data_IF_532420446146
#
_entry.id   IF_532420446146
#
_cell.length_a   1.000
_cell.length_b   1.000
_cell.length_c   1.000
_cell.angle_alpha   90.00
_cell.angle_beta   90.00
_cell.angle_gamma   90.00
#
_symmetry.space_group_name_H-M   'P 1'
#
loop_
_entity.id
_entity.type
_entity.pdbx_description
1 polymer ?
#
# COMPACT_ATOMS: atom_id res chain seq x y z
N UNK A 1 11.33 -11.61 28.19
CA UNK A 1 12.74 -11.11 27.04
C UNK A 1 12.08 -10.34 26.39
N UNK A 2 12.39 -8.87 26.17
CA UNK A 2 12.04 -8.22 24.81
C UNK A 2 12.25 -8.33 24.03
N UNK A 3 11.18 -8.41 22.13
CA UNK A 3 12.24 -8.15 21.59
C UNK A 3 13.23 -7.22 21.30
N UNK A 4 14.40 -7.53 20.41
CA UNK A 4 15.62 -6.63 20.11
C UNK A 4 15.56 -6.90 18.44
N UNK A 5 15.05 -7.21 17.66
CA UNK A 5 15.05 -7.29 16.30
C UNK A 5 13.98 -8.00 15.32
N UNK A 6 13.85 -7.71 14.51
CA UNK A 6 12.72 -8.44 13.17
C UNK A 6 13.20 -8.75 12.22
N UNK A 7 13.20 -10.12 11.88
CA UNK A 7 13.66 -10.75 10.88
C UNK A 7 12.11 -10.56 9.48
N UNK A 8 12.93 -9.80 8.45
CA UNK A 8 11.96 -9.07 7.60
C UNK A 8 12.34 -10.94 6.25
N UNK A 9 11.66 -11.12 5.76
CA UNK A 9 10.60 -11.94 4.85
C UNK A 9 10.30 -11.04 3.40
N UNK A 10 11.07 -11.06 2.55
CA UNK A 10 10.18 -10.56 1.10
C UNK A 10 10.14 -11.53 0.36
N UNK A 11 9.33 -11.92 -0.81
CA UNK A 11 8.71 -12.44 -1.71
C UNK A 11 9.46 -12.40 -2.78
N UNK A 12 8.52 -11.31 -4.23
CA UNK A 12 8.65 -11.05 -5.21
C UNK A 12 9.88 -10.92 -5.32
N UNK A 13 10.72 -10.01 -4.73
CA UNK A 13 11.90 -9.17 -4.70
C UNK A 13 13.45 -10.79 -4.80
N UNK A 14 12.85 -11.67 -4.20
CA UNK A 14 14.10 -13.03 -4.07
C UNK A 14 13.96 -13.27 -5.19
N UNK A 15 13.06 -13.34 -6.35
CA UNK A 15 13.32 -14.11 -7.96
C UNK A 15 13.80 -12.94 -9.07
N UNK A 16 14.09 -11.55 -8.38
CA UNK A 16 14.68 -10.25 -9.43
C UNK A 16 15.92 -10.73 -9.77
N UNK A 17 16.43 -12.19 -9.94
CA UNK A 17 17.88 -11.88 -10.57
C UNK A 17 19.17 -10.93 -10.44
N UNK A 18 19.37 -10.73 -11.68
CA UNK A 18 21.10 -9.67 -11.33
C UNK A 18 20.36 -8.41 -10.70
N UNK A 19 19.25 -7.95 -10.83
CA UNK A 19 18.59 -6.99 -10.68
C UNK A 19 18.21 -6.39 -8.78
N UNK A 20 18.19 -7.79 -8.44
CA UNK A 20 17.44 -7.96 -7.37
C UNK A 20 18.02 -6.63 -5.86
N UNK A 21 19.52 -6.67 -5.95
CA UNK A 21 19.72 -5.87 -5.29
C UNK A 21 19.59 -4.37 -5.13
N UNK A 22 19.07 -3.66 -6.27
CA UNK A 22 18.11 -2.83 -6.30
C UNK A 22 16.67 -2.44 -5.49
N UNK A 23 16.23 -3.39 -5.78
CA UNK A 23 14.93 -3.63 -5.07
C UNK A 23 14.79 -4.04 -3.41
N UNK A 24 16.07 -4.75 -3.17
CA UNK A 24 16.14 -4.79 -1.49
C UNK A 24 16.93 -3.65 -0.88
N UNK A 25 17.64 -2.57 -1.65
CA UNK A 25 17.96 -1.04 -1.28
C UNK A 25 16.55 -0.28 -1.37
N UNK A 26 16.01 -0.69 -2.13
CA UNK A 26 14.75 0.16 -1.59
C UNK A 26 13.78 0.08 -0.46
N UNK A 27 13.61 -1.59 -0.41
CA UNK A 27 12.75 -1.74 0.78
C UNK A 27 13.66 -1.43 2.07
N UNK A 28 14.86 -1.55 2.02
CA UNK A 28 16.06 -1.32 3.12
C UNK A 28 15.42 0.74 3.37
N UNK A 29 15.23 1.17 2.37
CA UNK A 29 15.68 2.29 2.98
C UNK A 29 14.01 3.04 3.02
N UNK A 30 13.06 2.17 2.19
CA UNK A 30 11.15 2.65 2.78
C UNK A 30 11.10 2.20 4.49
N UNK A 31 11.77 0.82 4.57
CA UNK A 31 12.35 0.20 6.29
C UNK A 31 12.64 1.16 6.92
N UNK A 32 13.83 2.05 6.65
CA UNK A 32 14.07 2.91 7.50
C UNK A 32 13.12 4.22 7.62
N UNK A 33 12.70 4.71 6.62
CA UNK A 33 11.80 5.67 6.49
C UNK A 33 10.73 5.80 7.57
N UNK A 34 10.44 4.09 7.50
CA UNK A 34 8.80 3.82 8.38
C UNK A 34 8.94 3.68 9.50
N UNK A 35 10.04 3.59 9.92
CA UNK A 35 10.70 3.17 11.43
C UNK A 35 11.36 4.27 11.76
N UNK A 36 11.70 5.40 11.24
CA UNK A 36 12.09 6.69 11.65
C UNK A 36 10.87 7.24 12.89
N UNK A 37 9.59 7.30 12.88
CA UNK A 37 9.15 7.84 13.73
C UNK A 37 9.14 7.10 15.12
N UNK A 38 8.97 5.52 14.68
CA UNK A 38 8.98 4.51 15.80
C UNK A 38 10.06 4.39 16.63
N UNK A 39 11.42 4.95 16.58
CA UNK A 39 12.68 4.57 17.65
C UNK A 39 13.46 4.54 16.35
N UNK A 40 15.25 4.57 17.03
CA UNK A 40 16.29 3.84 16.38
C UNK A 40 16.64 2.91 15.66
N UNK A 41 16.53 2.64 14.69
CA UNK A 41 16.42 0.97 14.32
C UNK A 41 17.78 0.60 13.20
N UNK A 42 18.58 0.13 13.08
CA UNK A 42 19.86 -0.52 12.20
C UNK A 42 19.03 -1.61 11.63
N UNK A 43 18.99 -1.03 9.95
CA UNK A 43 18.62 -2.07 8.78
C UNK A 43 19.82 -2.43 8.25
N UNK A 44 20.00 -3.85 8.21
CA UNK A 44 20.89 -4.55 7.38
C UNK A 44 20.71 -5.79 6.49
N UNK A 45 21.49 -6.07 5.76
CA UNK A 45 21.19 -7.15 5.03
C UNK A 45 22.71 -8.14 5.30
N UNK A 46 22.40 -9.09 5.86
CA UNK A 46 23.37 -10.72 5.44
C UNK A 46 22.78 -11.45 5.00
N UNK A 47 23.29 -12.42 4.30
CA UNK A 47 23.06 -13.79 3.23
C UNK A 47 21.58 -13.72 2.82
N UNK A 48 20.90 -12.79 2.16
CA UNK A 48 20.02 -12.92 1.53
C UNK A 48 19.12 -12.73 2.66
N UNK A 49 19.23 -11.81 3.69
CA UNK A 49 17.84 -11.50 4.89
C UNK A 49 18.22 -10.59 5.13
N UNK A 50 16.91 -9.42 5.62
CA UNK A 50 17.11 -8.45 6.17
C UNK A 50 16.29 -8.12 7.61
N UNK A 51 17.49 -7.47 8.17
CA UNK A 51 17.14 -7.21 9.54
C UNK A 51 17.05 -6.01 10.05
N UNK A 52 16.11 -6.16 11.14
CA UNK A 52 15.67 -4.48 11.73
C UNK A 52 15.85 -4.68 13.30
N UNK A 53 17.62 -4.10 13.69
CA UNK A 53 17.71 -4.13 14.52
C UNK A 53 17.62 -2.92 15.77
N UNK A 54 16.73 -2.98 16.89
CA UNK A 54 16.44 -1.78 17.87
C UNK A 54 18.18 -1.44 18.12
N UNK A 55 18.22 -0.12 18.83
CA UNK A 55 18.91 0.52 19.03
C UNK A 55 19.08 0.85 20.48
N UNK A 56 17.41 1.22 21.09
CA UNK A 56 17.13 1.66 21.79
C UNK A 56 15.78 1.02 22.35
N UNK A 57 15.25 0.89 23.13
CA UNK A 57 13.03 0.79 23.60
C UNK A 57 12.96 1.74 22.60
N UNK A 58 11.65 0.71 22.45
CA UNK A 58 10.85 1.48 21.34
C UNK A 58 9.22 0.51 21.66
N UNK A 59 8.41 1.52 21.32
CA UNK A 59 6.77 0.70 20.99
C UNK A 59 6.89 -0.74 20.32
N UNK A 60 6.51 -1.79 20.79
CA UNK A 60 6.86 -3.49 19.90
C UNK A 60 5.30 -3.06 18.53
N UNK A 61 4.26 -2.41 19.31
CA UNK A 61 2.77 -2.18 18.36
C UNK A 61 2.86 -1.19 17.36
N UNK A 62 3.06 -0.36 17.54
CA UNK A 62 4.28 0.99 16.41
C UNK A 62 4.76 0.28 15.71
N UNK A 63 5.90 -0.54 15.74
CA UNK A 63 6.80 -0.91 15.46
C UNK A 63 6.54 -1.83 14.40
N UNK A 64 5.44 -3.47 14.32
CA UNK A 64 5.08 -3.90 13.67
C UNK A 64 3.77 -3.38 12.70
N UNK A 65 3.18 -2.38 13.27
CA UNK A 65 2.18 -1.29 12.33
C UNK A 65 3.17 -0.49 11.15
N UNK A 66 4.25 -0.42 11.56
CA UNK A 66 5.25 0.48 11.24
C UNK A 66 5.33 -0.63 9.95
N UNK A 67 5.64 -1.53 9.84
CA UNK A 67 6.58 -3.01 9.23
C UNK A 67 5.62 -3.37 7.98
N UNK A 68 4.20 -3.26 8.66
CA UNK A 68 3.03 -4.24 7.88
C UNK A 68 2.73 -2.33 7.20
N UNK A 69 3.17 -1.19 6.90
CA UNK A 69 3.25 -0.75 5.85
C UNK A 69 3.99 -0.37 4.77
N UNK A 70 4.92 -1.36 4.49
CA UNK A 70 6.06 -1.35 3.72
C UNK A 70 5.75 -2.42 3.28
N UNK A 71 5.83 -2.03 1.24
CA UNK A 71 5.21 -2.63 0.61
C UNK A 71 6.83 -3.54 0.02
N UNK A 72 6.53 -5.08 -0.24
CA UNK A 72 7.89 -5.68 -0.36
C UNK A 72 7.95 -6.82 0.78
N UNK A 73 7.94 -6.16 2.28
CA UNK A 73 7.39 -7.43 3.20
C UNK A 73 6.02 -8.31 3.07
N UNK A 74 6.70 -9.72 2.86
CA UNK A 74 5.64 -10.69 3.17
C UNK A 74 5.51 -11.21 4.68
N UNK A 75 6.60 -11.19 5.23
CA UNK A 75 6.41 -11.62 6.56
C UNK A 75 7.48 -10.77 7.37
N UNK A 76 7.16 -10.49 9.07
CA UNK A 76 7.74 -9.81 9.93
C UNK A 76 7.79 -11.00 11.50
N UNK A 77 8.77 -10.91 11.58
CA UNK A 77 9.64 -12.32 12.47
C UNK A 77 10.02 -11.76 13.45
N UNK A 78 9.47 -11.41 14.80
CA UNK A 78 9.93 -10.96 15.72
C UNK A 78 10.77 -11.66 16.57
N UNK A 79 11.86 -11.43 16.76
CA UNK A 79 13.28 -11.96 16.91
C UNK A 79 14.23 -11.89 18.43
N UNK A 80 14.98 -12.41 18.94
CA UNK A 80 16.14 -11.92 19.70
C UNK A 80 17.35 -12.72 19.26
N UNK A 81 18.07 -11.42 19.68
CA UNK A 81 19.78 -11.82 19.04
C UNK A 81 20.64 -12.08 19.97
N UNK A 82 21.68 -13.22 19.76
CA UNK A 82 21.70 -13.84 21.02
C UNK A 82 23.71 -13.50 20.97
N UNK A 83 24.37 -12.91 21.61
CA UNK A 83 25.95 -13.45 20.72
C UNK A 83 26.65 -14.34 21.38
N UNK A 84 26.29 -14.76 22.11
CA UNK A 84 26.43 -16.04 23.54
C UNK A 84 26.13 -17.12 22.75
N UNK A 85 27.38 -17.86 22.57
CA UNK A 85 26.86 -19.19 21.51
C UNK A 85 27.18 -20.46 22.51
N UNK A 86 27.22 -20.39 23.47
CA UNK A 86 27.39 -21.54 24.66
C UNK A 86 25.54 -22.06 24.48
N UNK A 87 25.66 -23.75 24.51
CA UNK A 87 24.49 -24.61 24.42
C UNK A 87 23.70 -24.39 25.42
N UNK A 88 24.24 -24.27 26.79
CA UNK A 88 23.74 -24.02 27.92
C UNK A 88 22.72 -22.54 27.89
N UNK A 89 23.43 -21.68 27.78
CA UNK A 89 23.21 -20.75 27.50
C UNK A 89 22.17 -20.20 26.79
N UNK A 90 22.20 -20.92 24.89
CA UNK A 90 20.96 -20.79 24.06
C UNK A 90 19.89 -21.55 24.50
N UNK A 91 19.75 -22.83 25.58
CA UNK A 91 19.00 -23.39 26.35
C UNK A 91 17.74 -22.72 27.09
N UNK A 92 18.82 -22.37 28.01
CA UNK A 92 18.06 -20.85 29.33
C UNK A 92 17.24 -20.15 28.13
N UNK A 93 18.15 -19.22 27.38
CA UNK A 93 17.61 -18.21 26.50
C UNK A 93 16.03 -18.33 25.82
N UNK A 94 16.26 -19.55 25.00
CA UNK A 94 15.33 -20.71 24.45
C UNK A 94 14.11 -21.06 25.58
N UNK A 95 14.12 -21.79 26.47
CA UNK A 95 13.02 -21.83 27.17
C UNK A 95 12.05 -20.51 28.12
N UNK A 96 12.87 -19.00 28.25
CA UNK A 96 12.76 -18.34 28.91
C UNK A 96 12.13 -16.83 27.37
N UNK A 97 12.30 -17.42 26.10
CA UNK A 97 11.91 -16.77 25.11
C UNK A 97 10.38 -17.35 24.86
N UNK A 98 10.28 -18.93 25.34
CA UNK A 98 9.04 -19.47 25.12
C UNK A 98 8.08 -19.13 26.66
N UNK A 99 8.55 -18.80 27.37
CA UNK A 99 7.79 -18.57 28.51
C UNK A 99 6.99 -17.44 28.34
N UNK A 100 7.81 -16.13 28.20
CA UNK A 100 7.31 -15.14 27.79
C UNK A 100 5.99 -14.95 26.91
N UNK A 101 6.56 -15.58 25.69
CA UNK A 101 6.29 -15.33 24.83
C UNK A 101 4.61 -16.21 23.97
N UNK A 102 4.82 -17.16 24.93
CA UNK A 102 3.69 -18.07 25.03
C UNK A 102 3.41 -18.27 26.37
N UNK A 103 2.12 -17.34 27.51
CA UNK A 103 1.59 -17.42 28.77
C UNK A 103 1.08 -18.71 29.00
N UNK A 104 -0.10 -19.25 27.81
CA UNK A 104 -0.67 -20.57 28.08
C UNK A 104 0.27 -21.58 27.21
N UNK A 105 0.88 -22.86 28.02
CA UNK A 105 1.59 -23.60 27.53
C UNK A 105 0.86 -25.04 27.30
N UNK A 106 -0.91 -24.60 26.56
CA UNK A 106 -0.97 -25.99 26.06
C UNK A 106 -0.93 -25.70 24.11
N UNK A 107 0.32 -26.18 23.47
CA UNK A 107 0.31 -25.99 22.46
C UNK A 107 1.09 -26.86 21.71
N UNK A 108 0.87 -27.36 20.68
CA UNK A 108 2.20 -28.39 19.93
C UNK A 108 2.91 -27.52 19.35
N UNK A 109 4.23 -28.01 19.55
CA UNK A 109 5.80 -27.30 18.82
C UNK A 109 6.58 -28.02 17.86
N UNK A 110 7.60 -27.39 17.56
CA UNK A 110 8.60 -28.19 16.59
C UNK A 110 9.60 -26.62 16.63
N UNK A 111 10.90 -27.69 16.99
CA UNK A 111 12.41 -26.79 17.29
C UNK A 111 13.65 -27.25 15.84
N UNK A 112 13.28 -26.31 14.86
CA UNK A 112 13.90 -26.00 13.48
C UNK A 112 15.32 -25.21 14.08
N UNK A 113 16.47 -25.53 13.71
CA UNK A 113 17.63 -25.17 14.01
C UNK A 113 18.12 -25.10 12.83
N UNK A 114 18.81 -24.26 12.12
CA UNK A 114 20.00 -24.00 11.27
C UNK A 114 21.09 -23.66 11.78
N UNK A 115 22.14 -24.70 11.56
CA UNK A 115 23.73 -24.19 11.76
C UNK A 115 24.24 -23.56 10.56
N UNK A 116 24.40 -22.78 10.29
CA UNK A 116 25.28 -21.78 9.22
C UNK A 116 26.89 -21.55 9.21
N UNK A 117 27.01 -21.75 11.12
CA UNK A 117 28.36 -21.61 11.46
C UNK A 117 29.27 -23.01 11.70
N UNK A 118 29.38 -23.82 10.92
CA UNK A 118 30.07 -25.04 11.79
C UNK A 118 30.86 -24.82 12.58
N UNK A 119 31.30 -23.57 13.40
CA UNK A 119 32.25 -23.90 14.41
C UNK A 119 31.46 -24.29 15.57
N UNK A 120 30.06 -24.22 15.15
CA UNK A 120 29.46 -24.73 16.68
C UNK A 120 29.33 -25.99 16.93
N UNK A 121 29.30 -26.32 18.21
CA UNK A 121 29.62 -27.74 18.43
C UNK A 121 28.47 -28.62 18.21
N UNK A 122 27.61 -28.61 18.16
CA UNK A 122 25.75 -29.53 17.69
C UNK A 122 25.78 -28.97 16.53
N UNK A 123 25.18 -29.97 15.79
CA UNK A 123 24.54 -29.63 14.30
C UNK A 123 23.02 -29.36 14.72
N UNK A 124 22.52 -29.11 13.13
CA UNK A 124 21.28 -28.56 13.16
C UNK A 124 20.07 -29.78 13.75
N UNK A 125 20.22 -31.30 13.82
CA UNK A 125 19.62 -31.85 13.99
C UNK A 125 19.91 -32.31 15.80
N UNK A 126 20.66 -32.27 16.25
CA UNK A 126 21.59 -32.05 17.60
C UNK A 126 20.78 -31.19 18.44
N UNK A 127 20.93 -29.90 17.60
CA UNK A 127 19.96 -28.88 18.34
C UNK A 127 18.84 -28.91 18.58
N UNK A 128 18.12 -29.50 17.73
CA UNK A 128 16.65 -29.38 17.97
C UNK A 128 16.01 -30.76 18.88
N UNK A 129 17.24 -31.63 18.67
CA UNK A 129 16.75 -32.57 19.84
C UNK A 129 17.16 -31.72 21.60
N UNK A 130 18.09 -31.71 21.47
CA UNK A 130 18.72 -30.63 22.72
C UNK A 130 17.32 -29.78 23.26
N UNK A 131 17.43 -28.78 22.71
CA UNK A 131 16.34 -28.00 23.12
C UNK A 131 14.70 -28.40 22.91
N UNK A 132 14.38 -29.56 22.22
CA UNK A 132 12.98 -30.23 21.92
C UNK A 132 12.94 -31.02 23.32
N UNK A 133 13.97 -31.45 23.83
CA UNK A 133 13.98 -32.08 25.11
C UNK A 133 14.16 -31.36 26.87
N UNK A 134 14.61 -30.04 26.44
CA UNK A 134 14.85 -28.95 27.57
C UNK A 134 13.58 -28.16 27.45
N UNK A 135 12.58 -28.43 26.32
CA UNK A 135 11.53 -27.76 26.41
C UNK A 135 10.09 -28.53 27.23
N UNK A 136 10.50 -30.02 26.97
CA UNK A 136 9.44 -30.72 27.17
C UNK A 136 9.72 -31.07 28.62
N UNK A 137 11.12 -31.27 28.98
CA UNK A 137 11.66 -30.81 30.45
C UNK A 137 10.59 -29.83 31.85
N UNK A 138 10.87 -28.46 30.70
CA UNK A 138 10.13 -26.93 31.61
C UNK A 138 8.77 -26.91 31.98
N UNK A 139 8.21 -27.25 30.76
CA UNK A 139 6.73 -27.15 30.55
C UNK A 139 6.01 -27.85 30.42
N UNK A 140 4.84 -28.10 31.63
CA UNK A 140 4.10 -29.19 31.49
C UNK A 140 2.75 -28.96 30.24
N UNK A 141 2.20 -29.75 29.28
CA UNK A 141 1.10 -29.42 28.03
C UNK A 141 1.87 -29.33 26.99
N UNK A 142 2.83 -29.01 27.24
CA UNK A 142 3.38 -28.76 25.70
C UNK A 142 3.85 -30.11 24.81
N UNK A 143 3.65 -30.38 23.82
CA UNK A 143 3.84 -31.41 22.89
C UNK A 143 4.49 -31.28 21.72
N UNK A 144 5.46 -32.15 20.92
CA UNK A 144 5.99 -32.16 19.91
C UNK A 144 4.98 -32.90 18.88
N UNK A 145 5.29 -32.11 17.47
CA UNK A 145 4.53 -32.27 16.32
C UNK A 145 5.08 -32.11 15.59
N UNK A 146 5.72 -32.67 14.66
CA UNK A 146 7.17 -32.64 13.70
C UNK A 146 6.10 -32.57 12.24
N UNK A 147 5.14 -32.57 12.32
CA UNK A 147 4.06 -32.54 10.90
C UNK A 147 3.25 -31.32 10.78
N UNK A 148 3.02 -31.04 12.16
CA UNK A 148 1.74 -29.58 12.04
C UNK A 148 1.89 -28.63 13.05
N UNK A 149 3.17 -28.75 13.67
CA UNK A 149 3.35 -27.72 14.94
C UNK A 149 2.47 -26.32 15.26
N UNK A 150 1.90 -26.35 16.42
CA UNK A 150 1.53 -24.95 16.14
C UNK A 150 1.86 -23.81 16.30
N UNK A 151 3.29 -24.26 16.99
CA UNK A 151 4.52 -23.09 17.51
C UNK A 151 5.40 -23.55 16.67
N UNK A 152 6.46 -22.64 15.76
CA UNK A 152 7.83 -23.23 15.57
C UNK A 152 8.69 -22.46 15.88
N UNK A 153 9.30 -23.15 16.81
CA UNK A 153 10.43 -22.59 17.13
C UNK A 153 11.80 -22.45 16.28
N UNK A 154 12.31 -21.64 15.63
CA UNK A 154 13.15 -21.06 14.57
C UNK A 154 14.54 -20.43 15.68
N UNK A 155 15.64 -21.58 15.46
CA UNK A 155 16.99 -21.01 15.80
C UNK A 155 17.79 -21.04 14.82
N UNK A 156 18.56 -19.94 14.62
CA UNK A 156 19.93 -19.72 13.40
C UNK A 156 20.76 -19.54 14.21
N UNK A 157 21.74 -20.34 14.03
CA UNK A 157 23.55 -20.23 14.74
C UNK A 157 23.82 -19.85 13.72
N UNK A 158 24.32 -18.41 13.22
CA UNK A 158 25.15 -17.44 12.35
C UNK A 158 26.55 -17.06 12.87
N UNK A 159 26.39 -15.70 12.58
CA UNK A 159 27.83 -14.67 13.50
C UNK A 159 27.18 -14.58 14.80
N UNK A 160 25.53 -14.64 14.90
CA UNK A 160 24.71 -14.74 16.00
C UNK A 160 23.94 -15.44 16.42
N UNK A 161 23.38 -16.01 17.39
CA UNK A 161 22.05 -16.80 17.76
C UNK A 161 20.77 -16.00 17.63
N UNK A 162 19.59 -16.63 16.24
CA UNK A 162 18.48 -15.62 15.93
C UNK A 162 17.68 -16.20 16.74
N UNK A 163 16.94 -16.19 17.21
CA UNK A 163 15.35 -16.57 18.05
C UNK A 163 14.29 -16.26 17.38
N UNK A 164 13.31 -17.31 17.05
CA UNK A 164 12.20 -16.28 16.74
C UNK A 164 11.00 -17.93 16.34
N UNK A 165 10.27 -17.45 16.88
CA UNK A 165 8.34 -18.25 16.48
C UNK A 165 7.95 -17.95 15.84
N UNK A 166 7.12 -16.47 15.72
CA UNK A 166 6.02 -15.77 15.03
C UNK A 166 6.32 -15.21 13.78
N UNK A 167 5.26 -15.45 12.75
CA UNK A 167 5.60 -14.57 11.44
C UNK A 167 4.29 -13.58 11.40
N UNK A 168 4.04 -12.62 11.06
CA UNK A 168 3.40 -11.40 11.29
C UNK A 168 3.38 -11.43 9.61
N UNK A 169 2.16 -11.21 9.27
CA UNK A 169 1.97 -10.79 7.26
C UNK A 169 2.23 -9.99 7.10
N UNK A 170 2.69 -9.21 6.43
CA UNK A 170 3.33 -7.90 5.39
C UNK A 170 2.49 -8.02 4.67
N UNK A 171 2.49 -6.81 3.75
CA UNK A 171 1.35 -6.40 3.23
C UNK A 171 2.06 -7.07 1.84
N UNK A 172 2.81 -7.37 1.51
CA UNK A 172 3.87 -7.88 0.26
C UNK A 172 3.96 -6.90 -1.17
N UNK A 173 3.91 -7.19 -2.12
CA UNK A 173 4.06 -6.56 -3.57
C UNK A 173 5.48 -6.02 -3.21
N UNK A 174 5.56 -4.99 -3.81
CA UNK A 174 7.27 -4.12 -4.30
C UNK A 174 7.40 -3.14 -3.91
N UNK A 175 8.64 -2.79 -3.53
CA UNK A 175 9.12 -1.18 -2.67
C UNK A 175 8.65 -0.45 -3.94
N UNK A 176 8.06 0.63 -3.07
CA UNK A 176 7.63 1.55 -4.65
C UNK A 176 8.64 2.76 -4.81
N UNK A 177 8.36 3.06 -6.37
CA UNK A 177 9.47 4.01 -6.51
C UNK A 177 10.46 2.59 -7.77
N UNK A 178 10.21 1.82 -7.61
CA UNK A 178 10.83 0.50 -8.46
C UNK A 178 10.76 0.17 -9.72
N UNK A 179 8.72 0.51 -10.20
CA UNK A 179 8.14 0.61 -10.82
C UNK A 179 7.41 2.05 -12.15
N UNK A 180 8.45 2.98 -11.71
CA UNK A 180 8.55 4.25 -12.45
C UNK A 180 7.04 5.07 -11.12
N UNK A 181 6.46 5.67 -11.98
CA UNK A 181 5.19 6.72 -11.35
C UNK A 181 4.41 6.87 -12.12
N UNK A 182 2.77 6.84 -12.04
CA UNK A 182 1.68 7.05 -11.90
C UNK A 182 0.94 8.35 -11.41
N UNK A 183 0.07 8.91 -12.12
CA UNK A 183 -1.19 9.57 -11.58
C UNK A 183 -2.34 9.45 -11.31
N UNK A 184 -3.16 9.14 -10.11
CA UNK A 184 -4.48 8.76 -9.37
C UNK A 184 -4.94 9.69 -9.89
N UNK A 185 -5.96 9.87 -10.33
CA UNK A 185 -7.45 10.57 -10.05
C UNK A 185 -7.89 10.05 -9.07
N UNK A 186 -8.20 11.46 -7.65
CA UNK A 186 -7.95 11.26 -6.58
C UNK A 186 -9.75 11.30 -6.49
N UNK A 187 -10.32 10.54 -5.49
CA UNK A 187 -12.04 11.62 -5.20
C UNK A 187 -11.74 11.62 -3.92
N UNK A 188 -13.31 11.76 -3.15
CA UNK A 188 -13.74 11.37 -1.46
C UNK A 188 -14.30 10.36 -1.96
N UNK A 189 -14.77 9.14 -2.65
CA UNK A 189 -15.06 8.27 -3.00
C UNK A 189 -14.39 6.91 -2.31
N UNK A 190 -14.73 6.17 -2.13
CA UNK A 190 -14.22 4.38 -1.37
C UNK A 190 -12.85 4.35 -2.46
N UNK A 191 -13.27 3.81 -3.88
CA UNK A 191 -12.35 3.45 -4.79
C UNK A 191 -11.87 3.74 -5.03
N UNK A 192 -11.25 4.84 -5.28
CA UNK A 192 -9.87 5.52 -6.11
C UNK A 192 -9.05 5.51 -4.84
N UNK A 193 -8.81 5.74 -3.28
CA UNK A 193 -7.67 5.20 -2.70
C UNK A 193 -7.26 3.87 -2.95
N UNK A 194 -8.50 2.94 -2.69
CA UNK A 194 -8.26 1.54 -2.82
C UNK A 194 -7.15 1.59 -4.59
N UNK A 195 -7.61 1.87 -5.70
CA UNK A 195 -6.94 1.77 -6.38
C UNK A 195 -5.53 2.34 -6.66
N UNK A 196 -4.97 3.58 -6.21
CA UNK A 196 -3.86 4.59 -5.46
C UNK A 196 -3.43 3.73 -4.61
N UNK A 197 -3.92 2.94 -3.79
CA UNK A 197 -2.80 1.80 -2.94
C UNK A 197 -2.93 0.12 -3.20
N UNK A 198 -3.70 0.11 -4.53
CA UNK A 198 -2.93 -1.16 -5.33
C UNK A 198 -2.15 -1.11 -6.63
N UNK A 199 -1.94 -0.09 -6.77
CA UNK A 199 -0.60 -0.08 -8.15
C UNK A 199 0.48 0.48 -6.80
N UNK A 200 0.42 1.36 -5.70
CA UNK A 200 1.36 1.48 -5.01
C UNK A 200 1.92 0.31 -4.97
N UNK A 201 1.25 -0.89 -4.18
CA UNK A 201 1.55 -2.30 -4.05
C UNK A 201 2.58 -2.76 -4.85
N UNK A 202 2.42 -2.27 -6.26
CA UNK A 202 3.09 -2.85 -7.72
C UNK A 202 4.36 -2.17 -7.79
N UNK A 203 4.48 -0.96 -6.50
CA UNK A 203 6.27 -0.66 -6.85
C UNK A 203 6.18 0.87 -7.39
N UNK A 204 4.98 1.39 -7.70
CA UNK A 204 4.61 2.56 -8.54
C UNK A 204 4.45 3.51 -7.31
N UNK A 205 5.15 4.59 -7.72
CA UNK A 205 5.14 6.07 -7.04
C UNK A 205 4.19 6.90 -7.30
N UNK A 206 3.46 7.50 -6.70
CA UNK A 206 1.64 7.71 -7.05
C UNK A 206 2.18 9.91 -6.97
N UNK A 207 1.89 10.11 -7.60
CA UNK A 207 0.75 11.71 -7.24
C UNK A 207 -0.24 11.49 -7.77
N UNK A 208 -1.31 12.48 -7.24
CA UNK A 208 -2.62 12.66 -7.29
C UNK A 208 -3.25 13.85 -7.77
N UNK A 209 -4.79 13.77 -9.12
CA UNK A 209 -5.25 15.30 -9.29
C UNK A 209 -6.25 14.99 -8.43
N UNK A 210 -6.82 16.29 -8.09
CA UNK A 210 -8.35 15.94 -7.17
C UNK A 210 -9.09 16.99 -8.05
N UNK A 211 -10.16 17.13 -8.22
CA UNK A 211 -10.95 18.29 -8.46
C UNK A 211 -12.18 18.48 -7.89
N UNK A 212 -11.75 20.19 -7.72
CA UNK A 212 -12.86 21.07 -6.47
C UNK A 212 -13.44 21.88 -7.14
N UNK A 213 -14.38 22.30 -6.98
CA UNK A 213 -15.50 23.04 -7.57
C UNK A 213 -16.17 23.79 -6.79
N UNK A 214 -15.53 24.69 -5.63
CA UNK A 214 -16.31 26.17 -5.30
C UNK A 214 -17.27 26.82 -6.17
N UNK A 215 -18.16 27.18 -5.24
CA UNK A 215 -18.42 27.07 -4.18
C UNK A 215 -19.50 25.89 -4.45
N UNK A 216 -19.88 25.36 -4.85
CA UNK A 216 -20.15 23.45 -5.18
C UNK A 216 -20.18 22.85 -4.28
N UNK A 217 -18.60 22.30 -4.40
CA UNK A 217 -18.51 21.49 -3.49
C UNK A 217 -17.31 22.34 -2.54
N UNK A 218 -17.59 21.84 -0.83
CA UNK A 218 -17.47 22.52 0.29
C UNK A 218 -15.88 22.17 0.44
N UNK A 219 -14.93 23.04 1.24
CA UNK A 219 -13.90 22.86 1.86
C UNK A 219 -13.75 21.59 2.49
N UNK A 220 -14.98 21.25 3.27
CA UNK A 220 -14.78 19.73 3.98
C UNK A 220 -14.42 18.73 3.15
N UNK A 221 -15.26 19.12 1.65
CA UNK A 221 -15.06 17.80 0.62
C UNK A 221 -13.14 18.07 0.34
N UNK A 222 -12.84 19.15 0.05
CA UNK A 222 -10.87 19.47 -0.17
C UNK A 222 -10.74 18.36 0.77
N UNK A 223 -10.93 19.10 2.21
CA UNK A 223 -10.33 18.39 3.62
C UNK A 223 -10.04 16.89 3.53
N UNK A 224 -11.34 16.40 3.47
CA UNK A 224 -11.98 14.86 3.30
C UNK A 224 -10.83 13.94 1.79
N UNK A 225 -10.42 14.63 0.85
CA UNK A 225 -9.43 14.00 -0.55
C UNK A 225 -8.25 14.06 0.44
N UNK A 226 -8.02 15.47 0.77
CA UNK A 226 -6.58 15.50 1.72
C UNK A 226 -6.29 14.79 2.64
N UNK A 227 -7.03 14.14 3.20
CA UNK A 227 -7.03 12.96 4.74
C UNK A 227 -6.75 11.85 3.85
N UNK A 228 -7.96 11.24 2.77
CA UNK A 228 -7.71 10.06 1.82
C UNK A 228 -5.97 10.58 1.70
N UNK A 229 -5.40 11.40 0.95
CA UNK A 229 -4.32 11.20 0.18
C UNK A 229 -3.01 11.00 1.45
N UNK A 230 -3.59 11.61 2.77
CA UNK A 230 -2.20 10.97 3.82
C UNK A 230 -2.83 9.72 3.99
N UNK A 231 -3.84 9.28 4.27
CA UNK A 231 -3.96 7.90 4.56
C UNK A 231 -3.11 6.72 3.41
N UNK A 232 -3.39 6.85 2.48
CA UNK A 232 -2.72 6.86 1.33
C UNK A 232 -1.28 6.24 1.06
N UNK A 233 -0.39 7.40 1.79
CA UNK A 233 1.11 8.54 1.74
C UNK A 233 1.56 7.35 2.89
N UNK A 234 0.71 6.69 3.77
CA UNK A 234 1.45 5.66 5.22
C UNK A 234 1.91 4.52 3.91
N UNK A 235 1.60 4.26 3.02
CA UNK A 235 1.83 3.14 1.80
C UNK A 235 2.76 3.24 0.98
N UNK A 236 2.37 4.46 0.36
CA UNK A 236 2.48 4.80 -1.17
C UNK A 236 4.27 5.93 -0.72
N UNK A 237 4.37 6.64 0.04
CA UNK A 237 5.37 7.01 0.37
C UNK A 237 4.57 8.84 0.20
N UNK A 238 5.40 9.54 0.14
CA UNK A 238 4.90 11.33 -0.02
C UNK A 238 4.34 11.54 -1.64
N UNK A 239 2.88 12.11 -1.58
CA UNK A 239 1.83 12.40 -2.33
C UNK A 239 1.87 13.53 -2.85
N UNK A 240 2.21 13.92 -4.13
CA UNK A 240 2.13 15.61 -4.51
C UNK A 240 0.49 15.17 -4.86
N UNK A 241 -0.15 16.12 -4.52
CA UNK A 241 -1.69 16.11 -4.29
C UNK A 241 -1.93 17.34 -5.55
N UNK A 242 -2.28 17.70 -6.59
CA UNK A 242 -2.49 18.80 -7.44
C UNK A 242 -4.38 18.65 -7.00
N UNK A 243 -4.97 19.97 -6.32
CA UNK A 243 -6.36 20.52 -6.31
C UNK A 243 -6.51 21.03 -7.53
N UNK A 244 -7.28 21.04 -8.59
CA UNK A 244 -7.77 21.90 -9.37
C UNK A 244 -9.23 21.81 -9.74
N UNK A 245 -9.18 23.47 -9.29
CA UNK A 245 -10.57 24.38 -9.82
C UNK A 245 -10.88 23.97 -11.56
N UNK A 246 -12.15 23.36 -11.08
CA UNK A 246 -12.97 22.59 -11.98
C UNK A 246 -14.25 23.44 -12.37
N UNK A 247 -14.40 24.36 -11.47
CA UNK A 247 -15.52 24.86 -11.49
C UNK A 247 -16.19 25.44 -12.80
N UNK A 248 -15.56 26.41 -13.57
CA UNK A 248 -15.73 27.38 -14.47
C UNK A 248 -15.85 26.14 -16.22
N UNK A 249 -15.17 25.22 -16.06
CA UNK A 249 -15.18 23.99 -16.95
C UNK A 249 -16.84 23.07 -16.77
N UNK A 250 -16.88 22.89 -15.09
CA UNK A 250 -18.09 22.36 -15.21
C UNK A 250 -19.15 23.14 -15.61
N UNK A 251 -19.74 24.52 -15.22
CA UNK A 251 -20.27 25.41 -15.57
C UNK A 251 -20.72 25.42 -17.26
N UNK A 252 -19.49 25.56 -18.01
CA UNK A 252 -19.52 25.68 -19.06
C UNK A 252 -20.32 24.61 -20.16
N UNK A 253 -19.61 23.13 -19.80
CA UNK A 253 -20.31 21.84 -19.83
C UNK A 253 -21.83 22.21 -19.36
N UNK A 254 -22.17 22.09 -18.52
CA UNK A 254 -23.34 22.11 -18.09
C UNK A 254 -24.13 23.31 -18.84
N UNK A 255 -23.99 24.33 -19.43
CA UNK A 255 -24.73 25.32 -20.01
C UNK A 255 -24.74 25.40 -21.59
N UNK A 256 -23.92 24.37 -22.19
CA UNK A 256 -23.14 24.17 -23.27
C UNK A 256 -23.62 22.85 -24.14
N UNK A 257 -23.62 21.47 -23.13
CA UNK A 257 -23.87 20.50 -23.60
C UNK A 257 -25.14 19.86 -23.31
N UNK A 258 -25.32 18.58 -23.72
CA UNK A 258 -26.56 17.49 -23.16
C UNK A 258 -26.59 17.19 -22.06
N UNK A 259 -27.42 17.48 -21.51
CA UNK A 259 -27.56 17.41 -19.83
C UNK A 259 -27.37 15.95 -19.84
N UNK A 260 -27.63 14.89 -20.32
CA UNK A 260 -27.33 13.62 -20.07
C UNK A 260 -26.07 12.68 -20.84
N UNK A 261 -25.28 13.75 -20.93
CA UNK A 261 -24.04 13.43 -21.40
C UNK A 261 -22.67 14.50 -20.46
N UNK A 262 -23.21 15.20 -19.96
CA UNK A 262 -22.41 15.76 -18.71
C UNK A 262 -21.30 15.10 -17.87
N UNK A 263 -21.88 14.33 -17.46
CA UNK A 263 -20.90 13.09 -16.92
C UNK A 263 -19.56 12.52 -17.48
N UNK A 264 -20.21 12.09 -18.86
CA UNK A 264 -18.98 11.53 -19.50
C UNK A 264 -18.05 12.51 -19.81
N UNK A 265 -18.73 14.21 -20.59
CA UNK A 265 -18.19 15.10 -20.91
C UNK A 265 -17.27 16.01 -20.24
N UNK A 266 -17.87 15.77 -18.50
CA UNK A 266 -16.43 16.24 -17.78
C UNK A 266 -15.03 15.00 -17.22
N UNK A 267 -15.56 14.43 -17.65
CA UNK A 267 -14.75 13.08 -17.51
C UNK A 267 -13.49 12.96 -18.28
N UNK A 268 -14.13 13.50 -19.31
CA UNK A 268 -12.81 12.74 -20.35
C UNK A 268 -12.08 14.61 -20.45
N UNK A 269 -12.40 15.85 -20.01
CA UNK A 269 -11.71 17.06 -19.27
C UNK A 269 -10.25 16.31 -18.27
N UNK A 270 -11.17 15.87 -17.16
CA UNK A 270 -10.66 15.69 -15.64
C UNK A 270 -9.13 14.78 -16.50
N UNK A 271 -9.52 13.58 -17.27
CA UNK A 271 -8.21 12.54 -17.96
C UNK A 271 -7.39 13.55 -18.56
N UNK A 272 -8.11 14.81 -19.50
CA UNK A 272 -6.90 15.54 -20.25
C UNK A 272 -5.75 16.43 -19.08
N UNK A 273 -6.16 17.11 -18.11
CA UNK A 273 -5.74 17.82 -17.09
C UNK A 273 -5.05 16.90 -16.27
N UNK A 274 -5.47 15.84 -16.10
CA UNK A 274 -4.77 14.66 -15.36
C UNK A 274 -3.50 14.51 -15.92
N UNK A 275 -3.38 14.15 -17.43
CA UNK A 275 -2.59 13.71 -18.22
C UNK A 275 -1.62 15.07 -18.47
N UNK A 276 -1.98 16.09 -18.64
CA UNK A 276 -1.27 16.75 -18.36
C UNK A 276 -0.31 17.42 -17.40
N UNK A 277 -0.57 17.20 -15.45
CA UNK A 277 -0.01 16.88 -14.80
C UNK A 277 1.09 15.74 -14.61
N UNK A 278 0.26 14.60 -14.99
CA UNK A 278 1.24 13.46 -15.18
C UNK A 278 2.35 14.02 -16.23
N UNK A 279 2.42 14.27 -16.95
CA UNK A 279 3.32 14.35 -17.98
C UNK A 279 4.33 15.59 -17.40
N UNK A 280 3.99 16.98 -16.97
CA UNK A 280 5.00 17.52 -16.25
C UNK A 280 5.90 16.69 -14.74
N UNK A 281 5.10 15.77 -14.27
CA UNK A 281 5.48 15.37 -13.35
C UNK A 281 6.57 13.78 -13.30
N UNK A 282 6.44 13.67 -14.63
CA UNK A 282 7.29 12.61 -15.30
C UNK A 282 6.41 11.01 -14.78
N UNK A 283 4.97 11.15 -14.43
CA UNK A 283 4.25 10.08 -14.85
C UNK A 283 4.23 9.15 -15.99
N UNK A 284 4.04 7.99 -15.89
CA UNK A 284 3.83 7.31 -16.87
C UNK A 284 2.68 6.35 -17.29
N UNK A 285 1.86 6.87 -16.27
CA UNK A 285 0.45 6.12 -16.58
C UNK A 285 -1.07 7.42 -15.72
N UNK A 286 -1.93 6.74 -15.80
CA UNK A 286 -2.88 7.54 -15.10
C UNK A 286 -3.35 6.06 -14.27
N UNK A 287 -4.24 6.49 -13.06
CA UNK A 287 -4.80 5.53 -12.42
C UNK A 287 -6.09 5.66 -12.05
N UNK A 288 -7.59 4.95 -11.87
CA UNK A 288 -8.64 5.65 -11.47
C UNK A 288 -9.18 4.70 -10.86
N UNK A 289 -10.24 4.90 -10.06
CA UNK A 289 -11.10 3.59 -9.03
C UNK A 289 -12.19 3.21 -9.87
N UNK A 290 -12.32 3.16 -11.16
CA UNK A 290 -13.43 2.78 -11.96
C UNK A 290 -13.30 0.90 -11.53
N UNK A 291 -15.10 0.82 -11.52
CA UNK A 291 -15.73 -0.54 -11.51
C UNK A 291 -16.36 -1.19 -12.63
N UNK A 292 -16.65 -1.85 -13.82
CA UNK A 292 -17.42 -1.66 -14.45
C UNK A 292 -19.21 -2.34 -13.87
N UNK A 293 -19.93 -1.21 -14.10
CA UNK A 293 -21.64 -1.50 -14.42
C UNK A 293 -21.76 -0.83 -12.97
N UNK A 294 -20.97 0.02 -11.77
CA UNK A 294 -21.32 0.29 -10.61
C UNK A 294 -22.06 1.33 -10.73
N UNK A 295 -21.33 2.38 -11.39
CA UNK A 295 -22.70 3.38 -11.80
C UNK A 295 -22.72 3.65 -13.30
N UNK A 296 -23.78 4.51 -14.05
CA UNK A 296 -23.85 4.98 -15.18
C UNK A 296 -22.82 5.55 -16.42
N UNK A 297 -21.68 6.11 -15.40
CA UNK A 297 -20.60 6.57 -16.44
C UNK A 297 -19.69 5.73 -16.31
N UNK A 298 -19.72 4.31 -15.76
CA UNK A 298 -18.68 3.32 -15.96
C UNK A 298 -19.01 2.33 -16.93
N UNK A 299 -20.12 2.00 -17.95
CA UNK A 299 -19.94 0.70 -18.79
C UNK A 299 -18.85 0.59 -19.42
N UNK A 300 -18.71 -0.08 -20.19
CA UNK A 300 -17.56 -0.13 -21.31
C UNK A 300 -17.66 0.75 -22.34
N UNK A 301 -19.00 1.38 -22.73
CA UNK A 301 -18.81 2.28 -23.78
C UNK A 301 -18.27 3.49 -23.11
N UNK A 302 -18.80 3.56 -22.39
CA UNK A 302 -18.11 5.16 -21.56
C UNK A 302 -17.04 5.03 -21.09
N UNK A 303 -16.67 4.20 -20.47
CA UNK A 303 -14.77 4.02 -20.18
C UNK A 303 -14.07 3.91 -21.55
N UNK A 304 -14.69 3.52 -22.96
CA UNK A 304 -14.02 3.70 -23.85
C UNK A 304 -13.89 5.04 -24.30
N UNK A 305 -14.93 5.37 -24.17
CA UNK A 305 -14.94 7.12 -24.58
C UNK A 305 -14.26 8.00 -23.94
N UNK A 306 -14.37 7.90 -22.29
CA UNK A 306 -13.75 8.67 -21.48
C UNK A 306 -12.03 8.37 -21.50
N UNK A 307 -11.73 7.04 -21.58
CA UNK A 307 -10.34 6.45 -22.35
C UNK A 307 -9.58 7.19 -23.60
N UNK A 308 -10.50 7.06 -24.52
CA UNK A 308 -9.92 7.88 -25.61
C UNK A 308 -9.21 8.88 -25.49
N UNK A 309 -9.26 10.11 -24.54
CA UNK A 309 -8.61 11.25 -24.85
C UNK A 309 -7.23 11.20 -24.44
N UNK A 310 -7.04 9.76 -23.68
CA UNK A 310 -5.87 9.77 -22.96
C UNK A 310 -4.26 9.15 -24.07
N UNK A 311 -3.59 9.48 -24.07
CA UNK A 311 -2.38 9.18 -25.08
C UNK A 311 -1.49 8.00 -24.04
N UNK A 312 -1.79 8.11 -22.57
CA UNK A 312 -1.15 7.19 -21.67
C UNK A 312 -1.70 5.77 -21.69
N UNK A 313 -1.53 4.70 -20.94
CA UNK A 313 -1.71 3.84 -20.25
C UNK A 313 -2.49 4.16 -18.95
N UNK A 314 -4.07 3.74 -19.12
CA UNK A 314 -4.73 3.95 -18.22
C UNK A 314 -5.45 2.89 -16.82
N UNK A 315 -4.50 2.95 -15.70
CA UNK A 315 -4.83 1.53 -14.48
C UNK A 315 -6.06 1.35 -14.36
N UNK A 316 -6.97 0.32 -14.44
CA UNK A 316 -7.95 0.53 -13.40
C UNK A 316 -8.10 -0.96 -12.54
N UNK A 317 -7.40 -0.79 -11.33
CA UNK A 317 -7.42 -1.82 -10.77
C UNK A 317 -8.58 -2.45 -10.22
N UNK A 318 -9.40 -1.71 -9.98
CA UNK A 318 -11.12 -1.85 -9.07
C UNK A 318 -11.94 -2.53 -10.51
N UNK A 319 -11.45 -2.54 -11.41
CA UNK A 319 -12.19 -2.74 -12.64
C UNK A 319 -13.29 -3.72 -12.51
N UNK A 320 -12.68 -4.76 -11.92
CA UNK A 320 -13.14 -6.11 -12.23
C UNK A 320 -14.17 -6.54 -10.75
N UNK A 321 -13.87 -6.10 -9.64
CA UNK A 321 -14.33 -5.93 -8.25
C UNK A 321 -15.81 -5.46 -7.98
N UNK A 322 -16.10 -6.20 -7.25
CA UNK A 322 -17.43 -5.53 -6.61
C UNK A 322 -17.38 -4.65 -5.58
N UNK A 323 -18.78 -4.42 -5.31
CA UNK A 323 -18.53 -3.08 -3.99
C UNK A 323 -17.65 -3.40 -2.69
N UNK A 324 -18.36 -4.42 -2.66
CA UNK A 324 -17.45 -5.55 -1.20
C UNK A 324 -15.79 -6.16 -1.44
N UNK A 325 -15.73 -6.42 -1.98
CA UNK A 325 -14.40 -6.34 -2.43
C UNK A 325 -13.31 -5.43 -1.74
N UNK A 326 -14.12 -4.26 -2.61
CA UNK A 326 -13.32 -2.70 -2.62
C UNK A 326 -13.52 -2.32 -1.59
N UNK A 327 -14.82 -2.55 -0.37
CA UNK A 327 -14.80 -1.65 1.01
C UNK A 327 -13.69 -2.82 2.08
N UNK A 328 -13.73 -3.76 1.43
CA UNK A 328 -12.86 -4.59 2.00
C UNK A 328 -11.81 -4.24 2.33
N UNK A 329 -11.23 -4.15 1.41
CA UNK A 329 -9.56 -3.04 0.46
C UNK A 329 -9.24 -2.00 1.67
N UNK A 330 -10.97 -0.92 1.74
CA UNK A 330 -10.34 0.60 2.13
C UNK A 330 -10.52 0.36 3.91
N UNK A 331 -11.59 -0.62 3.96
CA UNK A 331 -11.37 -0.87 5.95
C UNK A 331 -9.78 -1.21 6.23
N UNK A 332 -9.13 -2.19 5.61
CA UNK A 332 -7.95 -2.69 6.01
C UNK A 332 -6.97 -1.65 6.11
N UNK A 333 -6.83 -0.69 4.88
CA UNK A 333 -6.14 0.46 4.82
C UNK A 333 -6.28 2.01 5.41
N UNK A 334 -7.79 1.40 5.96
CA UNK A 334 -8.23 2.41 7.30
C UNK A 334 -8.64 3.82 6.18
N UNK A 335 -8.99 3.56 5.03
CA UNK A 335 -9.73 5.11 3.86
C UNK A 335 -11.18 4.71 4.17
N UNK A 336 -11.89 3.87 4.74
CA UNK A 336 -13.06 3.67 4.93
C UNK A 336 -13.92 4.45 5.00
N UNK A 337 -14.26 4.99 6.59
CA UNK A 337 -14.12 5.64 8.00
C UNK A 337 -14.19 7.02 7.19
N UNK A 338 -13.27 7.88 6.48
CA UNK A 338 -12.70 9.00 5.61
C UNK A 338 -13.53 9.07 4.14
N UNK A 339 -14.06 7.61 3.57
CA UNK A 339 -14.54 8.05 2.30
C UNK A 339 -15.93 8.34 2.74
N UNK A 340 -16.35 7.66 3.82
CA UNK A 340 -18.05 7.51 4.17
C UNK A 340 -18.57 8.51 4.61
N UNK A 341 -17.82 9.76 4.78
CA UNK A 341 -18.14 10.91 5.26
C UNK A 341 -19.18 12.11 4.51
N UNK A 342 -20.45 12.10 4.51
CA UNK A 342 -21.40 13.25 3.54
C UNK A 342 -20.71 14.37 2.86
N UNK A 343 -19.86 14.57 2.30
CA UNK A 343 -19.20 15.46 1.60
C UNK A 343 -19.09 15.13 -0.33
N UNK A 344 -19.78 15.73 -0.78
CA UNK A 344 -19.91 15.29 -1.93
C UNK A 344 -18.61 15.81 -2.91
N UNK A 345 -18.53 15.03 -3.83
CA UNK A 345 -17.31 15.36 -5.09
C UNK A 345 -17.92 16.30 -6.16
N UNK A 346 -17.63 16.66 -6.82
CA UNK A 346 -17.65 17.42 -8.22
C UNK A 346 -18.40 16.95 -9.12
N UNK A 347 -18.35 15.76 -9.20
CA UNK A 347 -19.11 14.69 -10.03
C UNK A 347 -20.81 14.32 -9.74
N UNK A 348 -20.69 14.83 -8.74
CA UNK A 348 -22.16 14.49 -8.35
C UNK A 348 -23.21 15.94 -8.44
N UNK A 349 -22.96 16.90 -8.54
CA UNK A 349 -23.33 17.93 -8.17
C UNK A 349 -24.41 17.96 -9.60
N UNK A 350 -24.06 18.24 -10.90
CA UNK A 350 -25.12 17.91 -12.30
C UNK A 350 -25.30 16.82 -12.92
N UNK A 351 -25.88 15.86 -12.01
CA UNK A 351 -25.96 14.43 -12.66
C UNK A 351 -27.14 14.63 -13.01
N UNK A 352 -27.38 14.01 -14.22
CA UNK A 352 -28.73 13.83 -15.42
C UNK A 352 -29.42 12.82 -14.45
N UNK A 353 -30.52 12.99 -14.12
CA UNK A 353 -31.79 12.12 -13.76
C UNK A 353 -31.76 10.66 -14.91
N UNK A 354 -31.31 11.08 -16.14
CA UNK A 354 -31.61 9.48 -16.85
C UNK A 354 -29.78 9.70 -17.81
N UNK A 355 -28.27 9.64 -16.76
CA UNK A 355 -27.07 9.87 -17.58
C UNK A 355 -27.26 8.40 -19.09
N UNK A 356 -26.60 8.55 -19.98
CA UNK A 356 -26.21 8.08 -20.77
C UNK A 356 -25.48 7.06 -20.21
N UNK A 357 -26.37 5.52 -20.76
CA UNK A 357 -25.19 4.01 -20.22
C UNK A 357 -24.34 3.78 -21.85
N UNK A 358 -25.27 4.45 -22.44
CA UNK A 358 -24.73 3.42 -24.20
C UNK A 358 -24.16 4.43 -24.93
N UNK A 359 -22.54 5.64 -24.45
CA UNK A 359 -22.69 6.45 -25.36
C UNK A 359 -22.58 6.16 -26.51
N UNK A 360 -22.15 7.51 -27.49
CA UNK A 360 -21.69 7.29 -28.85
C UNK A 360 -20.51 8.30 -29.02
N UNK A 361 -19.10 8.11 -29.40
CA UNK A 361 -17.99 9.04 -29.12
C UNK A 361 -18.20 9.69 -30.19
N UNK A 362 -18.71 9.89 -31.52
CA UNK A 362 -18.99 10.97 -31.86
C UNK A 362 -19.96 11.65 -32.02
N UNK A 363 -20.61 11.58 -31.08
CA UNK A 363 -21.75 11.89 -30.84
C UNK A 363 -21.59 12.71 -29.54
N UNK A 364 -20.80 12.31 -28.46
CA UNK A 364 -20.06 13.15 -27.53
C UNK A 364 -19.03 14.29 -28.17
N UNK A 365 -17.89 13.90 -28.94
CA UNK A 365 -17.39 14.68 -29.88
C UNK A 365 -17.92 15.71 -30.49
N UNK A 366 -19.30 15.76 -31.15
CA UNK A 366 -19.88 16.88 -31.68
C UNK A 366 -20.68 17.25 -30.28
N UNK A 367 -20.96 17.11 -29.59
CA UNK A 367 -21.41 17.95 -27.88
C UNK A 367 -20.41 18.88 -27.53
N UNK A 368 -18.99 18.14 -27.40
CA UNK A 368 -17.79 18.58 -27.35
C UNK A 368 -17.37 19.59 -28.38
N UNK A 369 -17.64 19.92 -29.32
CA UNK A 369 -17.93 21.48 -30.43
C UNK A 369 -18.20 22.38 -29.60
N UNK A 370 -19.57 22.73 -29.14
CA UNK A 370 -19.86 23.51 -28.91
C UNK A 370 -19.28 24.03 -27.44
N UNK A 371 -18.34 23.79 -26.59
CA UNK A 371 -16.75 24.31 -26.44
C UNK A 371 -15.72 24.45 -26.51
N UNK A 372 -15.85 24.47 -28.24
CA UNK A 372 -14.28 25.05 -28.72
C UNK A 372 -14.02 26.72 -28.45
N UNK A 373 -14.77 27.29 -28.47
CA UNK A 373 -15.36 28.84 -28.18
C UNK A 373 -14.29 28.88 -26.69
N UNK A 374 -14.26 28.07 -25.46
CA UNK A 374 -13.89 28.72 -24.37
C UNK A 374 -13.01 27.52 -23.47
N UNK A 375 -12.84 26.53 -24.29
CA UNK A 375 -12.23 25.17 -23.38
C UNK A 375 -10.97 25.27 -23.30
N UNK A 376 -10.24 25.67 -23.82
CA UNK A 376 -9.10 25.75 -24.19
C UNK A 376 -8.41 26.67 -22.68
N UNK A 377 -9.03 28.33 -23.31
CA UNK A 377 -8.63 29.02 -22.18
C UNK A 377 -9.08 28.85 -20.53
N UNK A 378 -10.27 28.05 -20.42
CA UNK A 378 -10.97 27.23 -18.78
C UNK A 378 -9.77 26.45 -18.45
N UNK A 379 -9.18 25.62 -19.50
CA UNK A 379 -8.40 24.29 -19.23
C UNK A 379 -6.79 24.76 -18.62
N UNK A 380 -6.70 26.33 -19.62
CA UNK A 380 -5.09 26.76 -19.30
C UNK A 380 -4.94 27.06 -17.58
N UNK A 381 -6.52 27.92 -17.49
CA UNK A 381 -6.70 29.14 -16.08
C UNK A 381 -6.85 27.74 -14.76
N UNK A 382 -7.62 26.89 -14.77
CA UNK A 382 -7.57 25.48 -14.35
C UNK A 382 -6.54 25.38 -14.01
N UNK A 383 -5.16 24.86 -14.93
CA UNK A 383 -4.11 24.53 -15.00
C UNK A 383 -3.08 25.44 -13.96
N UNK A 384 -2.83 26.89 -14.13
CA UNK A 384 -2.40 27.96 -13.75
C UNK A 384 -2.88 27.60 -12.63
N UNK A 385 -3.46 27.95 -12.38
CA UNK A 385 -4.37 27.92 -10.69
C UNK A 385 -4.50 26.92 -9.63
N UNK A 386 -4.01 25.79 -10.50
CA UNK A 386 -3.61 24.30 -9.34
C UNK A 386 -2.90 24.67 -8.36
N UNK A 387 -3.35 24.56 -6.91
CA UNK A 387 -2.56 24.22 -5.91
C UNK A 387 -2.04 22.82 -5.52
N UNK A 388 -0.79 22.98 -5.54
CA UNK A 388 -0.49 21.36 -4.77
C UNK A 388 -0.07 21.56 -3.49
N UNK A 389 -0.61 20.26 -3.12
CA UNK A 389 -0.35 20.39 -1.69
C UNK A 389 0.43 19.19 -1.52
N UNK A 390 1.93 18.94 -0.62
CA UNK A 390 3.16 18.02 -0.64
C UNK A 390 2.05 17.49 0.99
N UNK A 391 1.52 16.19 0.39
CA UNK A 391 1.21 14.82 1.82
C UNK A 391 2.27 14.04 1.65
N UNK A 392 2.89 13.55 2.95
CA UNK A 392 3.23 13.14 3.77
C UNK A 392 2.80 12.02 4.60
#
# INVERSE_FOLDING_TARGET
>A
MKVTAFLIKYGEIAIKGKNRYMFEDALMKQIRHAMAPVGDFKVRKESGRMFVEAQDEFDYDEAVEALQRVFGIVGICPMIIEENKDMEHLTETVIKFIDEQYPVKDFTFKVHARRGDKQFPLDSMAINMEIGGQLLDAFEGIKVDVHHPQVMVNIEVRKYIYIYSQEIKGPGGMPVGTNGKAMLLLSGGIDSPVAGYMIAKRGVHIDATYFHAPPYTSERAKQKVIDLAKIVAKYAGPINLHVVNFTDIQLAIYEKCPYEELTIIMRRYMMKIAEHFANEGGSLALITGESIGQVASQTIHNLAITNEVCNMPVFRPCIGMDKQEIVDIAEKIGTFETSIQPFEDCCTIFVAKHPVTKGNLKRIKKSEEHLEDVIDDLMKEAIDSTEIIHVK
#
